data_IF_156264938907
#
_entry.id   IF_156264938907
#
_cell.length_a   1.000
_cell.length_b   1.000
_cell.length_c   1.000
_cell.angle_alpha   90.00
_cell.angle_beta   90.00
_cell.angle_gamma   90.00
#
_symmetry.space_group_name_H-M   'P 1'
#
loop_
_entity.id
_entity.type
_entity.pdbx_description
1 polymer ?
#
# COMPACT_ATOMS: atom_id res chain seq x y z
N UNK A 1 -8.42 -30.36 -2.19
CA UNK A 1 -8.94 -29.88 -1.23
C UNK A 1 -8.14 -28.03 -1.67
N UNK A 2 -9.32 -26.99 -1.94
CA UNK A 2 -8.75 -25.96 -1.68
C UNK A 2 -9.62 -25.11 -0.67
N UNK A 3 -8.81 -24.26 -0.57
CA UNK A 3 -9.02 -23.32 0.49
C UNK A 3 -8.65 -21.75 0.10
N UNK A 4 -9.73 -20.60 0.70
CA UNK A 4 -9.58 -19.54 0.25
C UNK A 4 -9.65 -18.63 2.11
N UNK A 5 -9.12 -18.23 2.51
CA UNK A 5 -8.73 -17.62 3.83
C UNK A 5 -8.66 -18.05 4.78
N UNK A 6 -7.26 -19.36 4.95
CA UNK A 6 -7.75 -20.02 6.18
C UNK A 6 -9.10 -21.47 5.65
N UNK A 7 -9.99 -21.28 5.05
CA UNK A 7 -11.25 -21.60 5.11
C UNK A 7 -11.50 -23.05 3.67
N UNK A 8 -12.21 -24.52 3.78
CA UNK A 8 -12.02 -24.87 2.46
C UNK A 8 -13.27 -24.68 1.65
N UNK A 9 -12.91 -23.94 0.71
CA UNK A 9 -14.05 -23.76 -0.25
C UNK A 9 -14.20 -25.25 -0.95
N UNK A 10 -13.85 -25.75 -1.35
CA UNK A 10 -14.01 -27.15 -2.29
C UNK A 10 -13.30 -28.21 -1.95
N UNK A 11 -13.51 -29.18 -2.33
CA UNK A 11 -12.71 -30.54 -2.00
C UNK A 11 -13.67 -31.28 -3.78
N UNK A 12 -11.87 -32.19 -4.31
CA UNK A 12 -11.95 -32.82 -5.27
C UNK A 12 -10.91 -34.08 -5.13
N UNK A 13 -12.05 -35.37 -5.13
CA UNK A 13 -10.80 -36.59 -5.02
C UNK A 13 -9.89 -36.52 -6.73
N UNK A 14 -8.79 -36.16 -6.30
CA UNK A 14 -7.94 -36.25 -7.58
C UNK A 14 -7.79 -38.31 -8.01
N UNK A 15 -8.23 -38.32 -9.56
CA UNK A 15 -7.56 -39.62 -9.88
C UNK A 15 -5.91 -39.64 -10.10
N UNK A 16 -5.39 -38.33 -10.31
CA UNK A 16 -3.86 -38.19 -10.62
C UNK A 16 -3.54 -38.03 -9.55
N UNK A 17 -2.38 -38.42 -9.00
CA UNK A 17 -1.08 -37.86 -8.27
C UNK A 17 0.09 -36.98 -8.59
N UNK A 18 0.11 -36.15 -8.05
CA UNK A 18 1.65 -35.26 -8.58
C UNK A 18 1.48 -34.08 -9.63
N UNK A 19 2.34 -34.01 -9.73
CA UNK A 19 2.82 -32.85 -10.98
C UNK A 19 3.25 -33.35 -12.06
N UNK A 20 2.37 -33.48 -13.00
CA UNK A 20 2.55 -34.49 -14.35
C UNK A 20 4.07 -33.17 -15.38
N UNK A 21 5.26 -34.07 -15.03
CA UNK A 21 5.86 -33.04 -16.13
C UNK A 21 5.47 -32.89 -17.45
N UNK A 22 5.23 -31.12 -17.34
CA UNK A 22 5.21 -30.22 -18.74
C UNK A 22 6.16 -30.71 -19.81
N UNK A 23 5.86 -31.37 -20.93
CA UNK A 23 6.88 -31.75 -22.12
C UNK A 23 7.23 -30.65 -22.74
N UNK A 24 6.48 -29.61 -22.63
CA UNK A 24 6.42 -28.28 -23.92
C UNK A 24 6.78 -27.05 -22.96
N UNK A 25 6.72 -26.70 -21.82
CA UNK A 25 7.12 -26.16 -20.79
C UNK A 25 7.50 -26.41 -19.69
N UNK A 26 8.31 -25.70 -18.87
CA UNK A 26 8.90 -26.14 -17.73
C UNK A 26 8.04 -25.57 -16.26
N UNK A 27 8.18 -25.81 -15.25
CA UNK A 27 7.75 -25.02 -14.20
C UNK A 27 7.58 -23.51 -14.52
N UNK A 28 6.33 -23.14 -14.40
CA UNK A 28 6.30 -21.68 -14.97
C UNK A 28 4.69 -20.91 -13.69
N UNK A 29 5.20 -19.63 -13.19
CA UNK A 29 4.15 -19.35 -12.14
C UNK A 29 3.57 -17.97 -12.85
N UNK A 30 2.49 -17.58 -12.84
CA UNK A 30 1.91 -16.49 -13.29
C UNK A 30 1.84 -16.89 -15.08
N UNK A 31 2.34 -17.71 -15.80
CA UNK A 31 1.91 -18.38 -17.38
C UNK A 31 1.23 -19.71 -17.36
N UNK A 32 0.95 -19.52 -18.94
CA UNK A 32 -0.02 -20.58 -19.40
C UNK A 32 1.13 -21.86 -19.33
N UNK A 33 1.43 -22.60 -18.57
CA UNK A 33 2.57 -23.51 -18.73
C UNK A 33 2.36 -24.78 -20.44
N UNK A 34 1.32 -24.83 -21.29
CA UNK A 34 0.85 -25.94 -22.22
C UNK A 34 1.27 -25.08 -23.02
N UNK A 35 1.52 -24.06 -23.77
CA UNK A 35 1.37 -23.55 -24.70
C UNK A 35 2.70 -22.76 -24.81
N UNK A 36 3.52 -22.23 -26.34
CA UNK A 36 4.62 -21.55 -27.09
C UNK A 36 3.60 -20.22 -27.05
N UNK A 37 2.30 -20.04 -26.57
CA UNK A 37 1.84 -18.70 -26.67
C UNK A 37 2.41 -17.83 -25.27
N UNK A 38 2.77 -17.14 -24.85
CA UNK A 38 3.18 -16.32 -23.49
C UNK A 38 1.81 -15.45 -23.12
N UNK A 39 0.98 -16.47 -22.41
CA UNK A 39 -0.59 -16.24 -21.78
C UNK A 39 -0.07 -15.64 -20.61
N UNK A 40 0.30 -14.41 -19.97
CA UNK A 40 0.69 -14.17 -18.78
C UNK A 40 -0.67 -14.29 -17.84
N UNK A 41 -0.57 -14.34 -16.11
CA UNK A 41 -1.62 -13.85 -15.17
C UNK A 41 -1.05 -12.15 -15.38
N UNK A 42 -2.36 -11.37 -15.91
CA UNK A 42 -1.84 -9.56 -15.50
C UNK A 42 -2.84 -9.83 -13.97
N UNK A 43 -1.90 -9.90 -13.22
CA UNK A 43 -1.76 -9.49 -11.59
C UNK A 43 -0.61 -9.81 -10.66
N UNK A 44 -0.89 -8.96 -9.37
CA UNK A 44 0.52 -9.17 -8.57
C UNK A 44 0.18 -10.83 -7.60
N UNK A 45 1.28 -11.15 -7.51
CA UNK A 45 1.35 -12.48 -6.31
C UNK A 45 2.38 -12.49 -5.86
N UNK A 46 2.35 -12.76 -4.31
CA UNK A 46 3.28 -12.54 -3.31
C UNK A 46 3.23 -14.19 -2.47
N UNK A 47 4.21 -14.57 -1.41
CA UNK A 47 4.38 -15.39 -0.69
C UNK A 47 3.94 -16.70 -0.82
N UNK A 48 4.88 -16.79 -2.47
CA UNK A 48 4.61 -18.44 -3.17
C UNK A 48 5.25 -19.31 -2.22
N UNK A 49 4.80 -20.33 -1.31
CA UNK A 49 5.26 -21.17 -0.97
C UNK A 49 3.93 -22.87 -1.66
N UNK A 50 5.38 -23.71 -2.06
CA UNK A 50 5.31 -25.32 -2.69
C UNK A 50 5.63 -26.02 -1.21
N UNK A 51 5.29 -26.93 -1.12
CA UNK A 51 5.20 -27.87 0.14
C UNK A 51 5.17 -29.46 -0.77
N UNK A 52 6.15 -30.28 0.16
CA UNK A 52 6.76 -31.62 -0.33
C UNK A 52 5.64 -32.70 0.37
N UNK A 53 4.39 -32.00 1.27
CA UNK A 53 3.32 -32.73 2.27
C UNK A 53 2.13 -32.57 1.86
N UNK A 54 1.07 -32.67 2.10
CA UNK A 54 -0.18 -32.48 2.27
C UNK A 54 -0.39 -31.71 3.31
N UNK A 55 -0.55 -30.33 3.24
CA UNK A 55 -1.25 -29.66 4.60
C UNK A 55 -2.63 -30.24 5.18
N UNK A 56 -2.47 -30.61 6.58
CA UNK A 56 -3.80 -30.49 7.36
C UNK A 56 -4.62 -28.97 7.07
N UNK A 57 -6.16 -28.76 7.62
CA UNK A 57 -6.88 -27.92 7.41
C UNK A 57 -6.22 -27.04 8.37
N UNK A 58 -6.01 -27.35 9.64
CA UNK A 58 -5.28 -26.31 10.65
C UNK A 58 -3.70 -26.29 10.16
N UNK A 59 -3.25 -26.43 9.77
CA UNK A 59 -2.07 -26.05 9.66
C UNK A 59 -2.30 -24.95 8.26
N UNK A 60 -2.48 -25.24 7.44
CA UNK A 60 -3.64 -24.13 6.33
C UNK A 60 -4.00 -22.70 7.23
N UNK A 61 -4.73 -22.99 8.25
CA UNK A 61 -5.19 -22.22 9.15
C UNK A 61 -4.24 -21.05 9.82
N UNK A 62 -3.02 -22.09 10.57
CA UNK A 62 -2.07 -21.67 10.88
C UNK A 62 -1.57 -20.88 9.97
N UNK A 63 -0.76 -21.11 8.81
CA UNK A 63 0.05 -20.50 7.93
C UNK A 63 -1.06 -19.43 7.55
N UNK A 64 -2.42 -19.05 7.43
CA UNK A 64 -2.87 -18.06 6.91
C UNK A 64 -3.00 -16.57 8.16
N UNK A 65 -2.79 -17.82 9.22
CA UNK A 65 -2.62 -16.27 10.59
C UNK A 65 -1.07 -16.03 10.95
N UNK A 66 0.28 -16.76 10.35
CA UNK A 66 0.97 -16.96 10.34
C UNK A 66 2.20 -15.87 9.39
N UNK A 67 0.69 -15.81 8.22
CA UNK A 67 1.12 -14.83 6.79
C UNK A 67 1.65 -13.30 7.63
N UNK A 68 2.74 -12.87 7.15
CA UNK A 68 3.00 -11.48 8.57
C UNK A 68 2.23 -10.59 8.07
N UNK A 69 1.08 -10.77 8.72
CA UNK A 69 0.50 -9.39 9.17
C UNK A 69 1.33 -8.02 8.52
N UNK A 70 0.90 -7.32 7.77
CA UNK A 70 2.06 -6.56 7.40
C UNK A 70 1.75 -5.52 8.36
N UNK A 71 3.04 -4.69 8.16
CA UNK A 71 3.59 -4.09 9.57
C UNK A 71 2.34 -2.75 9.85
N UNK A 72 1.51 -2.63 8.76
CA UNK A 72 0.26 -1.54 8.85
C UNK A 72 -1.02 -2.87 9.36
N UNK A 73 -0.90 -3.91 9.32
CA UNK A 73 -1.85 -4.77 9.91
C UNK A 73 -1.97 -4.80 11.59
N UNK A 74 -0.45 -4.89 11.68
CA UNK A 74 0.36 -4.76 13.11
C UNK A 74 0.41 -3.96 13.98
N UNK A 75 0.40 -3.02 13.25
CA UNK A 75 0.02 -1.22 13.90
C UNK A 75 -1.53 -1.45 13.77
N UNK A 76 -2.24 -1.19 12.77
CA UNK A 76 -3.90 -1.22 13.03
C UNK A 76 -4.37 -2.04 14.24
N UNK A 77 -3.79 -3.22 14.47
CA UNK A 77 -4.51 -4.28 15.85
C UNK A 77 -4.05 -3.75 16.54
N UNK A 78 -2.60 -3.18 16.60
CA UNK A 78 -2.05 -2.23 18.09
C UNK A 78 -2.92 -1.48 18.81
N UNK A 79 -3.52 -0.85 17.75
CA UNK A 79 -4.52 -0.03 18.14
C UNK A 79 -6.29 -0.41 18.32
N UNK A 80 -6.41 -1.85 18.56
CA UNK A 80 -7.34 -2.63 18.46
C UNK A 80 -8.11 -2.23 17.33
N UNK A 81 -7.73 -2.17 16.33
CA UNK A 81 -8.68 -1.85 14.84
C UNK A 81 -8.75 -3.02 14.02
N UNK A 82 -9.75 -3.40 13.64
CA UNK A 82 -9.58 -4.71 12.61
C UNK A 82 -9.18 -4.40 11.56
N UNK A 83 -8.22 -5.00 10.78
CA UNK A 83 -7.79 -4.36 9.28
C UNK A 83 -8.83 -4.97 8.21
N UNK A 84 -9.95 -6.16 8.25
CA UNK A 84 -11.15 -5.93 7.41
C UNK A 84 -12.36 -5.08 7.58
N UNK A 85 -12.41 -3.86 9.06
CA UNK A 85 -13.08 -3.03 8.91
C UNK A 85 -12.39 -1.75 9.83
N UNK A 86 -12.69 -1.24 10.74
CA UNK A 86 -12.53 0.30 10.89
C UNK A 86 -10.88 0.25 10.72
N UNK A 87 -9.82 -0.87 10.71
CA UNK A 87 -8.64 -0.96 10.35
C UNK A 87 -8.40 -1.11 8.97
N UNK A 88 -9.10 -1.01 7.95
CA UNK A 88 -8.88 -0.53 6.80
C UNK A 88 -7.88 0.88 6.20
N UNK A 89 -6.80 1.13 5.02
CA UNK A 89 -6.25 1.78 4.89
C UNK A 89 -7.19 3.40 4.60
N UNK A 90 -8.20 3.11 4.12
CA UNK A 90 -9.59 4.53 3.65
C UNK A 90 -10.14 4.65 5.32
N UNK A 91 -10.30 4.09 5.76
CA UNK A 91 -11.08 4.23 7.04
C UNK A 91 -10.77 5.34 7.87
N UNK A 92 -11.27 6.16 8.30
CA UNK A 92 -11.08 7.38 9.62
C UNK A 92 -12.12 7.10 10.71
N UNK A 93 -11.37 6.19 11.99
CA UNK A 93 -11.94 5.44 13.04
C UNK A 93 -12.38 6.71 13.83
N UNK A 94 -11.53 7.85 13.78
CA UNK A 94 -11.27 8.85 15.13
C UNK A 94 -11.75 10.16 14.30
N UNK A 95 -12.43 10.30 13.27
CA UNK A 95 -13.31 11.30 12.18
C UNK A 95 -12.02 12.49 12.61
N UNK A 96 -10.77 12.17 12.55
CA UNK A 96 -10.03 13.35 12.48
C UNK A 96 -9.48 14.19 10.68
N UNK A 97 -10.25 13.33 10.08
CA UNK A 97 -10.36 13.84 8.24
C UNK A 97 -8.60 13.11 7.84
N UNK A 98 -7.74 12.36 8.92
CA UNK A 98 -6.77 11.40 8.02
C UNK A 98 -7.41 10.32 8.11
N UNK A 99 -7.12 9.57 6.75
CA UNK A 99 -7.49 7.82 6.71
C UNK A 99 -6.33 7.53 7.58
N UNK A 100 -6.20 6.27 7.98
CA UNK A 100 -5.66 5.41 8.49
C UNK A 100 -4.02 5.31 7.40
N UNK A 101 -4.30 5.16 6.12
CA UNK A 101 -2.92 4.82 5.33
C UNK A 101 -2.44 6.51 5.62
N UNK A 102 -2.45 7.36 5.64
CA UNK A 102 -1.98 8.72 5.94
C UNK A 102 -1.56 8.64 7.74
N UNK A 103 -2.11 8.00 8.45
CA UNK A 103 -2.02 8.07 9.75
C UNK A 103 -0.83 6.93 9.84
N UNK A 104 -0.84 6.13 9.03
CA UNK A 104 0.59 5.31 9.32
C UNK A 104 1.39 5.66 8.98
N UNK A 105 1.40 6.41 7.19
CA UNK A 105 2.25 7.05 7.00
C UNK A 105 3.01 8.09 8.20
N UNK A 106 2.03 8.73 8.05
CA UNK A 106 2.64 10.09 9.00
C UNK A 106 3.24 9.80 10.67
N UNK A 107 2.49 8.40 11.14
CA UNK A 107 3.13 8.04 12.96
C UNK A 107 1.94 8.98 13.25
N UNK A 108 0.85 9.25 13.05
CA UNK A 108 -0.48 9.86 13.91
C UNK A 108 -1.16 8.56 14.80
N UNK A 109 -2.35 8.90 14.60
CA UNK A 109 -2.86 7.85 16.14
C UNK A 109 -4.23 7.59 15.61
N UNK A 110 -4.66 6.42 14.87
CA UNK A 110 -6.06 6.28 14.70
C UNK A 110 -7.25 5.90 15.08
N UNK A 111 -6.74 6.44 16.33
CA UNK A 111 -8.20 6.65 17.33
C UNK A 111 -7.94 7.74 18.50
N UNK A 112 -7.09 8.35 17.81
CA UNK A 112 -7.34 9.71 18.36
C UNK A 112 -7.68 11.01 17.79
N UNK A 113 -8.91 11.53 18.19
CA UNK A 113 -9.57 13.05 17.02
C UNK A 113 -8.95 14.31 17.02
N UNK A 114 -7.66 14.19 17.42
CA UNK A 114 -6.86 15.43 17.47
C UNK A 114 -5.07 14.60 16.17
N UNK A 115 -5.46 15.41 15.16
CA UNK A 115 -5.02 15.32 14.13
C UNK A 115 -3.37 15.44 14.86
N UNK A 116 -1.99 14.96 14.56
CA UNK A 116 -0.46 14.63 14.77
C UNK A 116 -0.26 14.68 13.38
N UNK A 117 1.29 15.13 13.51
CA UNK A 117 2.43 14.72 12.47
C UNK A 117 1.66 15.49 10.82
N UNK A 118 0.38 16.83 10.85
CA UNK A 118 0.07 17.23 10.05
C UNK A 118 0.90 17.38 9.02
N UNK A 119 0.48 17.57 7.59
CA UNK A 119 1.66 18.07 6.43
C UNK A 119 1.24 19.84 6.63
N UNK A 120 2.55 20.59 6.55
CA UNK A 120 2.32 21.78 6.21
C UNK A 120 2.68 22.54 5.07
N UNK A 121 1.87 23.50 4.86
CA UNK A 121 1.49 24.13 3.36
C UNK A 121 1.92 25.66 3.78
N UNK A 122 2.98 25.91 2.85
CA UNK A 122 3.64 27.68 3.14
C UNK A 122 3.69 28.26 2.28
N UNK A 123 3.35 29.43 1.91
CA UNK A 123 3.76 30.15 0.86
C UNK A 123 4.92 31.23 0.64
N UNK A 124 5.37 30.69 -0.67
CA UNK A 124 6.60 31.81 -1.08
C UNK A 124 6.15 32.59 -1.85
N UNK A 125 7.19 33.47 -2.45
CA UNK A 125 7.27 34.77 -3.68
C UNK A 125 6.08 33.78 -5.03
N UNK A 126 7.02 33.10 -5.31
CA UNK A 126 6.32 32.67 -6.63
C UNK A 126 5.98 30.88 -6.59
N UNK A 127 5.84 30.19 -5.26
CA UNK A 127 5.49 28.94 -5.11
C UNK A 127 5.24 28.55 -3.74
N UNK A 128 4.17 27.62 -3.99
CA UNK A 128 3.98 26.90 -2.46
C UNK A 128 4.70 25.90 -2.46
N UNK A 129 4.91 25.49 -0.69
CA UNK A 129 6.15 24.30 -0.27
C UNK A 129 4.89 23.90 0.83
N UNK A 130 5.08 22.50 -0.10
CA UNK A 130 4.16 21.43 1.00
C UNK A 130 5.36 20.41 1.58
N UNK A 131 5.41 20.25 3.05
CA UNK A 131 6.33 19.72 3.93
C UNK A 131 5.56 18.81 4.64
N UNK A 132 6.04 17.26 4.96
CA UNK A 132 5.84 16.28 6.04
C UNK A 132 6.67 15.07 6.07
N UNK A 133 6.21 14.82 7.05
CA UNK A 133 7.08 13.81 7.98
C UNK A 133 6.74 12.31 7.35
N UNK A 134 7.89 11.29 6.92
CA UNK A 134 7.35 9.52 6.79
C UNK A 134 7.55 8.87 7.72
N UNK A 135 7.26 7.95 8.19
CA UNK A 135 8.16 6.57 8.63
C UNK A 135 8.67 5.43 7.72
N UNK A 136 9.53 5.43 7.76
CA UNK A 136 10.45 4.23 6.75
C UNK A 136 9.93 3.23 6.94
N UNK A 137 9.47 3.19 7.61
CA UNK A 137 8.62 1.52 7.95
C UNK A 137 7.22 1.50 7.21
N UNK A 138 6.65 2.73 7.17
CA UNK A 138 5.31 2.64 6.19
C UNK A 138 6.53 2.54 5.07
N UNK A 139 6.86 3.50 4.35
CA UNK A 139 7.51 3.08 3.03
C UNK A 139 7.88 1.57 2.34
N UNK A 140 8.87 1.18 3.51
CA UNK A 140 9.38 -0.68 3.50
C UNK A 140 8.07 -1.38 3.39
N UNK A 141 6.41 -0.79 4.22
CA UNK A 141 5.07 -1.62 3.93
C UNK A 141 4.51 -1.12 2.86
N UNK A 142 5.23 -0.83 1.74
CA UNK A 142 4.69 -0.14 0.51
C UNK A 142 3.31 1.06 0.59
N UNK A 143 3.73 1.45 1.60
CA UNK A 143 2.80 3.09 1.18
C UNK A 143 3.48 3.67 0.46
N UNK A 144 3.08 4.48 -0.28
CA UNK A 144 3.48 5.49 -1.18
C UNK A 144 2.81 6.56 -1.43
N UNK A 145 3.64 8.02 -0.44
CA UNK A 145 2.74 9.31 -0.67
C UNK A 145 2.97 9.66 -1.81
N UNK A 146 1.70 10.40 -2.30
CA UNK A 146 2.29 11.45 -3.17
C UNK A 146 1.61 12.98 -3.08
N UNK A 147 2.13 13.88 -2.83
CA UNK A 147 2.10 15.17 -3.31
C UNK A 147 0.80 15.25 -4.41
N UNK A 148 -0.23 15.97 -4.51
CA UNK A 148 -0.89 16.60 -5.48
C UNK A 148 -1.38 17.65 -5.57
N UNK A 149 -1.80 18.85 -6.74
CA UNK A 149 -1.51 20.16 -7.38
C UNK A 149 -2.73 20.13 -7.84
N UNK A 150 -3.66 21.30 -7.57
CA UNK A 150 -4.55 21.79 -8.99
C UNK A 150 -4.78 23.11 -8.74
N UNK A 151 -5.23 23.66 -9.57
CA UNK A 151 -5.59 25.63 -9.28
C UNK A 151 -7.09 25.59 -9.18
N UNK A 152 -7.70 24.24 -9.62
CA UNK A 152 -9.39 24.13 -8.87
C UNK A 152 -9.59 23.78 -7.93
N UNK A 153 -11.11 22.94 -7.65
CA UNK A 153 -11.09 21.95 -6.34
C UNK A 153 -11.99 20.63 -7.38
N UNK A 154 -11.87 20.61 -8.75
CA UNK A 154 -12.92 19.38 -9.06
C UNK A 154 -11.77 18.28 -9.12
N UNK A 155 -12.86 17.53 -9.02
CA UNK A 155 -12.10 15.42 -8.78
C UNK A 155 -11.13 15.04 -9.98
N UNK A 156 -11.28 15.61 -11.01
CA UNK A 156 -10.25 15.54 -12.48
C UNK A 156 -9.07 16.82 -12.47
N UNK A 157 -9.59 17.50 -11.56
CA UNK A 157 -8.30 18.52 -11.57
C UNK A 157 -6.74 18.29 -11.03
N UNK A 158 -7.15 17.98 -9.96
CA UNK A 158 -5.45 17.40 -9.73
C UNK A 158 -4.47 16.46 -10.50
N UNK A 159 -2.66 16.65 -10.16
CA UNK A 159 -2.19 15.92 -10.54
C UNK A 159 -0.77 16.02 -9.64
N UNK A 160 0.09 14.67 -10.34
CA UNK A 160 0.35 14.74 -8.78
C UNK A 160 2.19 15.43 -9.13
N UNK A 161 2.74 16.11 -7.75
CA UNK A 161 3.99 17.09 -8.28
C UNK A 161 5.07 15.91 -8.31
N UNK A 162 5.81 16.16 -9.62
CA UNK A 162 6.45 15.10 -9.84
C UNK A 162 7.78 15.50 -9.59
N UNK A 163 9.04 15.24 -9.16
CA UNK A 163 10.34 15.98 -9.24
C UNK A 163 11.26 16.27 -10.88
N UNK A 164 10.95 17.61 -10.91
CA UNK A 164 11.60 18.01 -12.02
C UNK A 164 10.42 18.17 -13.53
N UNK A 165 9.08 17.97 -12.88
CA UNK A 165 8.22 18.47 -13.86
C UNK A 165 7.45 19.33 -13.69
N UNK A 166 7.25 20.88 -14.87
CA UNK A 166 6.57 21.72 -14.92
C UNK A 166 7.23 22.63 -13.48
N UNK A 167 8.28 22.36 -13.19
CA UNK A 167 9.48 23.13 -11.77
C UNK A 167 9.26 23.08 -10.76
N UNK A 168 9.22 22.03 -10.55
CA UNK A 168 8.02 21.08 -9.15
C UNK A 168 9.81 20.23 -8.71
N UNK A 169 10.15 20.78 -7.40
CA UNK A 169 11.19 20.11 -6.99
C UNK A 169 10.68 19.43 -5.49
N UNK A 170 11.40 18.18 -5.33
CA UNK A 170 10.79 16.94 -4.40
C UNK A 170 12.50 16.67 -3.87
N UNK A 171 12.51 17.04 -1.61
CA UNK A 171 14.00 17.17 -1.41
C UNK A 171 13.00 16.34 -0.05
N UNK A 172 14.11 14.89 -0.12
CA UNK A 172 13.95 14.24 0.92
C UNK A 172 15.00 14.40 1.82
N UNK A 173 14.75 14.32 3.26
CA UNK A 173 15.94 14.48 4.11
C UNK A 173 15.96 13.76 5.43
N UNK A 174 16.68 12.82 6.14
CA UNK A 174 16.49 12.09 7.37
C UNK A 174 16.03 12.63 8.66
N UNK A 175 15.46 12.47 9.21
CA UNK A 175 15.33 13.18 10.43
C UNK A 175 15.81 12.53 11.24
N UNK A 176 14.87 11.34 11.64
CA UNK A 176 15.91 10.42 12.35
C UNK A 176 16.03 8.60 11.89
N UNK A 177 16.58 7.90 12.90
CA UNK A 177 16.34 6.56 12.30
C UNK A 177 15.14 5.98 11.63
N UNK A 178 13.65 6.60 11.88
CA UNK A 178 12.70 5.91 11.94
C UNK A 178 11.59 6.82 11.01
N UNK A 179 12.13 8.36 10.52
CA UNK A 179 11.67 8.84 9.87
C UNK A 179 12.40 9.84 8.62
N UNK A 180 12.23 10.18 7.95
CA UNK A 180 12.22 11.35 6.84
C UNK A 180 11.62 12.45 6.67
N UNK A 181 11.82 13.49 6.25
CA UNK A 181 10.61 14.74 5.88
C UNK A 181 10.96 14.84 4.34
N UNK A 182 10.05 15.02 3.98
CA UNK A 182 9.71 15.51 2.26
C UNK A 182 9.30 16.60 1.97
N UNK A 183 10.06 17.66 1.52
CA UNK A 183 10.04 18.94 1.12
C UNK A 183 9.56 19.40 -0.30
N UNK A 184 8.14 19.04 -0.82
CA UNK A 184 7.32 19.48 -2.18
C UNK A 184 7.34 21.07 -2.33
N UNK A 185 8.22 21.64 -3.45
CA UNK A 185 8.35 22.91 -3.95
C UNK A 185 7.19 22.66 -5.55
N UNK A 186 6.14 23.61 -4.89
CA UNK A 186 5.30 23.60 -6.50
C UNK A 186 5.31 25.30 -7.13
N UNK A 187 5.88 25.41 -8.31
CA UNK A 187 5.34 26.58 -8.84
C UNK A 187 4.05 26.73 -9.08
N UNK A 188 3.85 28.32 -8.74
CA UNK A 188 2.39 29.27 -8.47
C UNK A 188 2.31 29.30 -9.95
N UNK A 189 1.30 28.96 -10.78
CA UNK A 189 1.09 29.50 -11.77
C UNK A 189 -0.16 29.95 -12.26
N UNK A 190 -0.67 30.50 -11.48
CA UNK A 190 -2.91 30.74 -11.36
C UNK A 190 -2.82 31.50 -9.82
N UNK A 191 -3.75 31.94 -10.13
CA UNK A 191 -3.76 32.86 -8.76
C UNK A 191 -4.19 32.36 -7.40
N UNK A 192 -4.62 31.02 -7.65
CA UNK A 192 -5.01 30.16 -6.98
C UNK A 192 -4.10 28.58 -6.84
N UNK A 193 -3.61 27.93 -5.85
CA UNK A 193 -3.32 26.83 -6.24
C UNK A 193 -3.20 26.48 -5.11
N UNK A 194 -4.10 24.78 -4.70
CA UNK A 194 -4.01 23.86 -4.34
C UNK A 194 -2.98 22.66 -3.80
N UNK A 195 -2.73 22.18 -2.74
CA UNK A 195 -1.78 20.73 -2.81
C UNK A 195 -2.52 19.91 -1.59
N UNK A 196 -2.25 18.82 -1.88
CA UNK A 196 -2.86 17.52 -0.77
C UNK A 196 -1.52 16.86 -0.58
N UNK A 197 -1.78 15.90 0.33
CA UNK A 197 -1.05 14.82 0.60
C UNK A 197 -2.10 13.46 0.00
N UNK A 198 -1.93 12.39 -0.76
CA UNK A 198 -2.52 11.30 -0.99
C UNK A 198 -1.95 9.77 -0.67
N UNK A 199 -2.11 8.78 -0.30
CA UNK A 199 -1.21 8.10 0.24
C UNK A 199 -2.16 6.44 -0.46
N UNK A 200 -1.60 5.90 -0.80
CA UNK A 200 -1.73 4.48 -1.63
C UNK A 200 -0.93 3.43 -0.94
N UNK A 201 -1.55 1.93 -0.62
CA UNK A 201 -0.89 1.31 -0.61
C UNK A 201 -0.62 0.10 -1.15
N UNK A 202 0.32 -0.60 -1.46
CA UNK A 202 0.21 -1.69 -2.49
C UNK A 202 0.06 -3.00 -1.81
#
# INVERSE_FOLDING_TARGET
DFYVDGVLVSSQTATNTGFTEATTVGFAIGALGRSNAFEGFDGLMDDLRIYDRELLASNIQDIYAEAPGSSYDSWAQSFGLVPSGNGGPLEDPDHDGLDNAIEFLLGSSPVSGTPANVPVLSKGTNSITFVYRRKLEAVAAGFQAHVEYSTLLTAESWQTAVNGQAGVTVQVAPVDAAYEEVTVVIPVTAPKTFARLRVVAR
#
